data_IF_043488576469
#
_entry.id   IF_043488576469
#
_cell.length_a   1.000
_cell.length_b   1.000
_cell.length_c   1.000
_cell.angle_alpha   90.00
_cell.angle_beta   90.00
_cell.angle_gamma   90.00
#
_symmetry.space_group_name_H-M   'P 1'
#
loop_
_entity.id
_entity.type
_entity.pdbx_description
1 polymer ?
#
# COMPACT_ATOMS: atom_id res chain seq x y z
N UNK A 1 -5.31 -51.09 22.71
CA UNK A 1 -6.53 -50.52 22.58
C UNK A 1 -5.63 -49.48 21.00
N UNK A 2 -6.35 -49.84 20.87
CA UNK A 2 -5.99 -49.24 18.57
C UNK A 2 -6.98 -47.69 18.47
N UNK A 3 -6.02 -46.64 18.65
CA UNK A 3 -6.72 -45.41 18.24
C UNK A 3 -6.40 -45.07 16.55
N UNK A 4 -7.11 -45.29 15.52
CA UNK A 4 -6.51 -44.66 14.46
C UNK A 4 -6.83 -43.03 14.00
N UNK A 5 -6.18 -43.04 12.50
CA UNK A 5 -6.81 -41.98 11.73
C UNK A 5 -6.65 -40.36 11.76
N UNK A 6 -5.54 -40.43 10.57
CA UNK A 6 -5.88 -39.12 9.32
C UNK A 6 -5.24 -37.33 10.10
N UNK A 7 -4.83 -37.00 9.28
CA UNK A 7 -4.73 -36.50 8.33
C UNK A 7 -4.14 -35.74 7.77
N UNK A 8 -3.27 -35.13 6.14
CA UNK A 8 -2.56 -34.49 5.94
C UNK A 8 -3.16 -33.04 5.79
N UNK A 9 -1.82 -31.96 5.94
CA UNK A 9 -2.57 -30.35 6.02
C UNK A 9 -1.58 -29.45 5.99
N UNK A 10 -1.11 -29.64 4.84
CA UNK A 10 -0.16 -28.28 4.43
C UNK A 10 -0.50 -27.09 4.24
N UNK A 11 -0.88 -25.90 5.09
CA UNK A 11 -0.87 -24.44 5.00
C UNK A 11 0.28 -23.78 5.71
N UNK A 12 0.19 -22.28 5.31
CA UNK A 12 0.90 -21.37 5.06
C UNK A 12 1.32 -20.84 6.05
N UNK A 13 2.89 -20.60 5.77
CA UNK A 13 3.31 -19.59 6.83
C UNK A 13 2.32 -17.89 6.84
N UNK A 14 1.47 -17.80 7.26
CA UNK A 14 1.05 -16.41 6.99
C UNK A 14 1.43 -15.68 7.93
N UNK A 15 2.29 -14.52 7.11
CA UNK A 15 3.18 -13.74 7.64
C UNK A 15 2.29 -12.37 8.11
N UNK A 16 1.78 -12.82 9.51
CA UNK A 16 0.97 -11.66 9.97
C UNK A 16 2.01 -10.40 10.28
N UNK A 17 1.96 -9.45 9.42
CA UNK A 17 2.85 -8.29 9.46
C UNK A 17 1.64 -7.04 10.33
N UNK A 18 2.60 -7.05 11.47
CA UNK A 18 2.01 -5.91 12.22
C UNK A 18 1.67 -4.64 11.63
N UNK A 19 1.03 -4.22 11.44
CA UNK A 19 0.39 -2.87 11.32
C UNK A 19 0.87 -1.84 11.95
N UNK A 20 1.57 -1.36 11.79
CA UNK A 20 2.54 -0.27 12.82
C UNK A 20 1.76 0.91 12.14
N UNK A 21 0.76 0.92 12.86
CA UNK A 21 -0.07 2.53 13.16
C UNK A 21 0.85 3.79 13.85
N UNK A 22 1.80 4.12 12.66
CA UNK A 22 1.98 5.51 12.82
C UNK A 22 0.91 6.39 12.70
N UNK A 23 0.82 7.09 13.60
CA UNK A 23 -0.22 8.32 13.48
C UNK A 23 1.10 9.40 13.32
N UNK A 24 0.80 9.41 12.20
CA UNK A 24 1.87 10.83 11.80
C UNK A 24 1.07 11.86 11.67
N UNK A 25 1.43 12.85 12.97
CA UNK A 25 0.03 13.82 12.64
C UNK A 25 0.92 15.35 12.31
N UNK A 26 0.89 15.00 10.83
CA UNK A 26 1.35 15.80 10.18
C UNK A 26 0.63 17.09 9.85
N UNK A 27 0.86 18.20 10.57
CA UNK A 27 0.81 19.97 11.00
C UNK A 27 0.80 20.05 9.96
N UNK A 28 0.37 20.12 8.43
CA UNK A 28 0.79 20.61 7.10
C UNK A 28 -0.51 20.55 6.60
N UNK A 29 -1.42 22.44 6.82
CA UNK A 29 -2.22 22.41 5.80
C UNK A 29 -3.92 21.92 6.16
N UNK A 30 -4.54 22.91 5.62
CA UNK A 30 -6.12 22.40 6.01
C UNK A 30 -6.59 21.09 5.57
N UNK A 31 -7.33 20.45 6.30
CA UNK A 31 -7.76 19.04 5.61
C UNK A 31 -7.99 19.36 4.09
N UNK A 32 -6.90 18.65 3.63
CA UNK A 32 -7.55 18.26 1.46
C UNK A 32 -8.59 17.06 2.18
N UNK A 33 -9.37 16.85 1.33
CA UNK A 33 -10.14 15.53 0.69
C UNK A 33 -8.54 14.77 -0.20
N UNK A 34 -8.64 13.54 0.81
CA UNK A 34 -7.50 12.87 0.16
C UNK A 34 -7.83 11.31 -0.51
N UNK A 35 -7.69 11.31 -1.50
CA UNK A 35 -7.51 9.92 -1.73
C UNK A 35 -6.04 9.06 -1.57
N UNK A 36 -6.91 7.93 -0.39
CA UNK A 36 -5.71 6.90 -0.25
C UNK A 36 -5.01 5.92 -1.28
N UNK A 37 -4.17 6.41 -1.70
CA UNK A 37 -3.88 4.78 -2.80
C UNK A 37 -2.88 3.60 -2.15
N UNK A 38 -2.91 2.98 -2.33
CA UNK A 38 -2.03 1.91 -2.04
C UNK A 38 -1.47 1.13 -2.85
N UNK A 39 -0.28 0.85 -3.00
CA UNK A 39 0.43 0.33 -4.12
C UNK A 39 0.65 -1.06 -3.29
N UNK A 40 1.16 -2.23 -4.64
CA UNK A 40 1.04 -3.49 -3.70
C UNK A 40 2.63 -3.26 -3.57
N UNK A 41 3.55 -2.79 -3.17
CA UNK A 41 5.10 -2.73 -3.21
C UNK A 41 5.27 -2.62 -1.44
N UNK A 42 3.78 -2.22 -1.37
CA UNK A 42 3.72 -1.95 0.60
C UNK A 42 3.53 -0.83 0.96
N UNK A 43 3.50 0.19 0.29
CA UNK A 43 3.02 1.69 0.80
C UNK A 43 2.22 2.58 0.55
N UNK A 44 1.57 2.90 1.36
CA UNK A 44 0.11 4.12 1.37
C UNK A 44 0.78 5.29 1.02
N UNK A 45 -0.13 6.34 0.30
CA UNK A 45 -0.26 7.68 0.38
C UNK A 45 -0.70 8.67 0.45
N UNK A 46 -1.37 9.51 0.71
CA UNK A 46 -2.72 10.50 0.82
C UNK A 46 -2.40 11.40 -0.47
N UNK A 47 -3.52 11.12 -1.57
CA UNK A 47 -3.10 11.91 -2.37
C UNK A 47 -4.60 13.00 -2.29
N UNK A 48 -3.77 14.53 -2.80
CA UNK A 48 -5.02 15.33 -2.52
C UNK A 48 -6.38 15.37 -3.45
N UNK A 49 -7.17 16.22 -3.55
CA UNK A 49 -8.15 15.63 -4.46
C UNK A 49 -7.96 16.02 -6.03
N UNK A 50 -8.39 15.24 -6.69
CA UNK A 50 -8.19 15.78 -8.56
C UNK A 50 -7.30 14.81 -8.69
N UNK A 51 -5.96 14.48 -7.75
CA UNK A 51 -4.71 13.48 -8.31
C UNK A 51 -5.28 11.94 -8.81
N UNK A 52 -4.88 11.77 -10.21
CA UNK A 52 -5.47 10.54 -10.35
C UNK A 52 -4.19 9.63 -10.98
N UNK A 53 -3.68 8.38 -10.58
CA UNK A 53 -2.44 7.01 -10.84
C UNK A 53 -2.98 7.09 -12.66
N UNK A 54 -2.19 7.42 -13.15
CA UNK A 54 -1.29 7.37 -14.58
C UNK A 54 -0.80 5.72 -14.86
N UNK A 55 -0.12 5.12 -14.31
CA UNK A 55 0.62 4.11 -14.38
C UNK A 55 1.29 4.04 -13.67
N UNK A 56 1.24 2.14 -13.33
CA UNK A 56 2.21 1.57 -12.46
C UNK A 56 3.03 0.68 -13.11
N UNK A 57 4.09 0.75 -12.69
CA UNK A 57 5.04 -0.56 -13.48
C UNK A 57 6.30 -0.75 -12.20
N UNK A 58 7.29 -1.13 -13.23
CA UNK A 58 8.26 -1.94 -12.19
C UNK A 58 9.50 -0.51 -11.78
N UNK A 59 9.54 0.51 -12.37
CA UNK A 59 9.70 1.54 -11.73
C UNK A 59 8.52 2.89 -11.07
N UNK A 60 7.52 1.95 -10.28
CA UNK A 60 6.92 2.34 -9.37
C UNK A 60 6.01 3.16 -10.05
N UNK A 61 4.90 3.98 -9.52
CA UNK A 61 3.38 5.04 -9.35
C UNK A 61 3.72 5.93 -10.34
N UNK A 62 3.03 6.44 -11.39
CA UNK A 62 2.89 7.63 -11.66
C UNK A 62 1.53 8.27 -11.48
N UNK A 63 0.95 9.78 -11.14
CA UNK A 63 0.09 10.30 -10.69
C UNK A 63 -0.03 11.34 -11.59
N UNK A 64 -0.90 12.26 -12.36
CA UNK A 64 -1.26 12.94 -12.93
C UNK A 64 -1.72 14.12 -11.42
N UNK A 65 -1.85 15.18 -11.72
CA UNK A 65 -2.85 16.38 -10.78
C UNK A 65 -3.55 17.14 -11.42
N UNK A 66 -4.69 17.24 -10.73
CA UNK A 66 -5.58 18.71 -11.24
C UNK A 66 -5.21 19.85 -12.44
N UNK A 67 -4.37 20.52 -12.22
CA UNK A 67 -3.25 21.33 -12.92
C UNK A 67 -2.19 20.62 -13.90
N UNK A 68 -2.15 20.01 -14.02
CA UNK A 68 -1.30 19.09 -15.27
C UNK A 68 0.33 18.87 -14.56
N UNK A 69 0.15 18.71 -12.76
CA UNK A 69 1.19 18.08 -12.04
C UNK A 69 1.61 16.88 -12.49
N UNK A 70 2.39 16.29 -12.33
CA UNK A 70 3.50 15.12 -12.06
C UNK A 70 3.79 14.26 -10.91
N UNK A 71 3.68 13.59 -10.33
CA UNK A 71 4.22 12.67 -9.67
C UNK A 71 4.91 11.36 -10.04
N UNK A 72 5.65 10.88 -9.88
CA UNK A 72 6.54 9.55 -9.39
C UNK A 72 6.81 9.11 -8.07
N UNK A 73 6.20 7.96 -8.08
CA UNK A 73 6.78 7.51 -6.95
C UNK A 73 7.93 6.04 -7.20
N UNK A 74 8.82 6.06 -6.98
CA UNK A 74 10.10 5.35 -7.41
C UNK A 74 9.93 4.52 -6.33
N UNK A 75 10.32 3.12 -6.09
CA UNK A 75 10.46 2.09 -5.33
C UNK A 75 11.84 1.68 -5.56
N UNK A 76 12.73 1.25 -4.44
CA UNK A 76 14.24 0.46 -5.20
C UNK A 76 13.97 -0.92 -4.39
N UNK A 77 14.50 -1.85 -5.33
CA UNK A 77 14.76 -3.03 -4.56
C UNK A 77 16.12 -3.54 -3.56
N UNK A 78 16.05 -3.71 -2.35
CA UNK A 78 16.66 -4.06 -1.75
C UNK A 78 17.07 -5.52 -2.16
#
# INVERSE_FOLDING_TARGET
>A
EDEGKQEEGKDDKDKQGEKDKGKDEDKGGAPLDTTTHQDPSGFSIGLPDGWKRVSSGAAGVRFAGPAGQKLLIGTTTT
#
